data_IF_266623634964
#
_entry.id   IF_266623634964
#
_cell.length_a   1.000
_cell.length_b   1.000
_cell.length_c   1.000
_cell.angle_alpha   90.00
_cell.angle_beta   90.00
_cell.angle_gamma   90.00
#
_symmetry.space_group_name_H-M   'P 1'
#
loop_
_entity.id
_entity.type
_entity.pdbx_description
1 polymer ?
#
# COMPACT_ATOMS: atom_id res chain seq x y z
N UNK A 1 -4.32 4.36 9.45
CA UNK A 1 -5.41 3.96 8.12
C UNK A 1 -4.24 2.74 7.26
N UNK A 2 -3.14 2.58 7.09
CA UNK A 2 -2.17 1.28 6.82
C UNK A 2 -2.24 0.43 7.75
N UNK A 3 -1.73 1.19 8.77
CA UNK A 3 -1.67 0.15 10.30
C UNK A 3 -3.27 -0.46 10.71
N UNK A 4 -4.46 0.56 10.18
CA UNK A 4 -5.61 -0.43 10.43
C UNK A 4 -5.78 -1.58 9.52
N UNK A 5 -4.97 -1.92 8.33
CA UNK A 5 -5.64 -2.92 7.61
C UNK A 5 -4.37 -4.02 7.47
N UNK A 6 -3.74 -3.75 8.71
CA UNK A 6 -2.58 -4.34 8.97
C UNK A 6 -2.68 -5.16 10.28
N UNK A 7 -3.50 -4.53 11.23
CA UNK A 7 -4.59 -4.79 12.38
C UNK A 7 -5.34 -5.86 12.21
N UNK A 8 -5.25 -6.71 11.95
CA UNK A 8 -5.92 -8.01 12.23
C UNK A 8 -6.28 -7.93 13.30
N UNK A 9 -7.31 -7.69 14.05
CA UNK A 9 -7.98 -7.72 15.32
C UNK A 9 -7.84 -9.60 15.47
N UNK A 10 -7.64 -9.98 16.65
CA UNK A 10 -7.22 -11.11 17.08
C UNK A 10 -8.81 -12.17 16.71
N UNK A 11 -9.87 -11.11 16.99
CA UNK A 11 -11.50 -11.82 16.44
C UNK A 11 -12.06 -11.49 15.38
N UNK A 12 -11.05 -10.95 14.18
CA UNK A 12 -11.95 -10.62 13.15
C UNK A 12 -12.21 -11.74 12.04
N UNK A 13 -13.60 -11.48 11.79
CA UNK A 13 -14.39 -12.26 11.00
C UNK A 13 -14.00 -12.36 9.45
N UNK A 14 -14.00 -13.56 8.96
CA UNK A 14 -13.88 -13.49 7.43
C UNK A 14 -14.54 -12.78 6.69
N UNK A 15 -16.11 -12.05 6.97
CA UNK A 15 -16.67 -11.79 6.02
C UNK A 15 -15.70 -9.64 6.05
N UNK A 16 -15.27 -9.67 7.62
CA UNK A 16 -14.93 -8.45 7.55
C UNK A 16 -13.78 -8.09 6.57
N UNK A 17 -12.79 -9.23 6.69
CA UNK A 17 -11.86 -9.19 5.59
C UNK A 17 -12.21 -9.24 4.35
N UNK A 18 -12.91 -10.09 3.53
CA UNK A 18 -13.89 -10.02 2.36
C UNK A 18 -14.34 -8.17 2.30
N UNK A 19 -14.73 -7.67 2.96
CA UNK A 19 -14.73 -6.40 2.92
C UNK A 19 -13.76 -5.82 2.61
N UNK A 20 -12.83 -6.08 3.60
CA UNK A 20 -11.58 -4.89 3.44
C UNK A 20 -10.81 -5.55 1.91
N UNK A 21 -10.57 -6.44 1.39
CA UNK A 21 -10.24 -7.01 0.53
C UNK A 21 -11.10 -6.15 -0.57
N UNK A 22 -12.63 -6.27 -0.87
CA UNK A 22 -12.87 -5.44 -1.71
C UNK A 22 -12.90 -4.08 -2.19
N UNK A 23 -12.73 -3.35 -0.75
CA UNK A 23 -12.43 -1.99 -0.51
C UNK A 23 -10.86 -1.29 -1.28
N UNK A 24 -9.97 -2.42 -0.82
CA UNK A 24 -8.69 -2.22 -1.54
C UNK A 24 -8.36 -2.74 -2.99
N UNK A 25 -9.17 -3.64 -3.57
CA UNK A 25 -9.48 -3.73 -4.88
C UNK A 25 -9.50 -2.78 -5.63
N UNK A 26 -10.68 -2.08 -4.88
CA UNK A 26 -11.38 -0.98 -5.48
C UNK A 26 -13.18 -1.11 -6.16
N UNK A 27 -13.42 -2.21 -5.21
CA UNK A 27 -14.59 -2.78 -5.46
C UNK A 27 -15.93 -1.93 -4.55
N UNK A 28 -16.60 -1.54 -4.79
CA UNK A 28 -17.62 -1.36 -3.90
C UNK A 28 -18.45 -2.33 -3.10
N UNK A 29 -18.56 -3.84 -3.59
CA UNK A 29 -18.60 -4.63 -2.85
C UNK A 29 -17.83 -5.67 -2.20
N UNK A 30 -18.11 -6.04 -1.58
CA UNK A 30 -17.13 -7.00 -0.66
C UNK A 30 -16.29 -8.32 -1.87
N UNK A 31 -15.16 -9.40 -1.56
CA UNK A 31 -15.66 -10.28 -2.35
C UNK A 31 -15.98 -11.14 -2.37
N UNK A 32 -15.88 -11.69 -2.90
CA UNK A 32 -16.58 -13.14 -2.71
C UNK A 32 -15.35 -14.33 -1.59
N UNK A 33 -16.32 -14.86 -0.57
CA UNK A 33 -15.62 -15.82 -0.10
C UNK A 33 -14.10 -16.87 -0.32
N UNK A 34 -14.61 -17.49 -1.55
CA UNK A 34 -13.46 -17.95 -2.01
C UNK A 34 -12.74 -17.65 -3.16
N UNK A 35 -12.82 -15.74 -3.33
CA UNK A 35 -11.52 -15.33 -3.99
C UNK A 35 -10.68 -15.10 -2.80
N UNK A 36 -11.33 -14.96 -1.66
CA UNK A 36 -10.37 -14.58 -0.25
C UNK A 36 -9.58 -15.73 -0.31
N UNK A 37 -10.56 -16.91 -0.29
CA UNK A 37 -9.40 -18.23 0.08
C UNK A 37 -8.24 -18.59 -1.22
N UNK A 38 -8.69 -18.37 -2.34
CA UNK A 38 -8.23 -18.92 -3.15
C UNK A 38 -6.68 -18.21 -3.07
N UNK A 39 -6.77 -16.23 -2.67
CA UNK A 39 -5.69 -15.68 -2.61
C UNK A 39 -4.86 -16.25 -1.70
N UNK A 40 -5.41 -16.92 -0.23
CA UNK A 40 -4.55 -17.13 0.99
C UNK A 40 -4.00 -18.50 0.65
N UNK A 41 -3.78 -19.01 -0.46
CA UNK A 41 -3.65 -20.55 -0.68
C UNK A 41 -2.49 -20.02 -2.22
N UNK A 42 -2.91 -19.45 -2.99
CA UNK A 42 -2.41 -19.03 -4.23
C UNK A 42 -1.78 -17.63 -4.80
N UNK A 43 -0.74 -17.28 -4.07
CA UNK A 43 0.18 -16.10 -4.66
C UNK A 43 0.26 -15.76 -5.43
N UNK A 44 0.62 -16.41 -6.85
CA UNK A 44 0.13 -15.88 -7.73
C UNK A 44 -1.13 -15.41 -8.43
N UNK A 45 -2.08 -16.01 -7.89
CA UNK A 45 -3.65 -15.65 -8.55
C UNK A 45 -3.93 -13.78 -6.93
N UNK A 46 -3.27 -14.19 -5.77
CA UNK A 46 -3.26 -13.01 -5.15
C UNK A 46 -2.18 -11.89 -5.52
N UNK A 47 -1.65 -12.06 -6.32
CA UNK A 47 -0.63 -11.14 -6.94
C UNK A 47 -1.39 -10.70 -8.41
N UNK A 48 -1.75 -11.18 -9.24
CA UNK A 48 -2.66 -10.51 -10.53
C UNK A 48 -3.82 -10.19 -10.09
N UNK A 49 -4.75 -10.01 -8.46
CA UNK A 49 -5.60 -9.50 -8.16
C UNK A 49 -5.33 -7.76 -7.63
N UNK A 50 -3.50 -8.07 -7.22
CA UNK A 50 -2.90 -6.76 -6.88
C UNK A 50 -2.90 -5.96 -8.08
N UNK A 51 -2.48 -6.91 -8.75
CA UNK A 51 -2.07 -5.83 -10.24
C UNK A 51 -3.31 -5.18 -10.95
N UNK A 52 -4.48 -6.01 -10.56
CA UNK A 52 -5.79 -5.81 -11.31
C UNK A 52 -6.28 -4.86 -10.81
N UNK A 53 -5.60 -4.09 -9.56
CA UNK A 53 -6.65 -3.35 -8.82
C UNK A 53 -6.69 -2.03 -9.40
N UNK A 54 -8.67 -1.47 -9.36
CA UNK A 54 -9.39 -0.08 -9.54
C UNK A 54 -8.83 -0.34 -11.60
N UNK A 55 -8.86 -1.78 -11.87
CA UNK A 55 -8.96 -2.08 -13.27
C UNK A 55 -10.17 -2.81 -13.66
N UNK A 56 -11.53 -2.49 -13.59
CA UNK A 56 -12.86 -3.51 -13.79
C UNK A 56 -12.50 -4.30 -14.93
N UNK A 57 -11.94 -4.24 -15.89
CA UNK A 57 -11.80 -5.26 -16.86
C UNK A 57 -11.00 -6.17 -16.90
N UNK A 58 -9.76 -6.17 -16.22
CA UNK A 58 -8.74 -7.05 -15.71
C UNK A 58 -9.05 -7.51 -14.38
N UNK A 59 -9.64 -7.50 -13.34
CA UNK A 59 -10.17 -7.64 -12.21
C UNK A 59 -11.65 -8.47 -12.28
N UNK A 60 -12.55 -8.22 -12.90
CA UNK A 60 -13.80 -9.06 -13.16
C UNK A 60 -13.42 -10.08 -13.57
N UNK A 61 -13.03 -10.43 -14.33
CA UNK A 61 -12.37 -11.88 -14.85
C UNK A 61 -11.48 -12.55 -13.81
N UNK A 62 -10.85 -12.49 -13.17
CA UNK A 62 -10.45 -12.78 -11.87
C UNK A 62 -11.67 -13.22 -11.17
N UNK A 63 -11.99 -12.73 -10.18
CA UNK A 63 -13.08 -12.55 -9.48
C UNK A 63 -14.04 -13.37 -10.01
N UNK A 64 -14.21 -13.73 -11.17
CA UNK A 64 -15.03 -14.34 -11.99
C UNK A 64 -14.61 -15.91 -12.43
N UNK A 65 -13.09 -15.85 -12.08
CA UNK A 65 -12.31 -17.66 -12.55
C UNK A 65 -13.18 -18.27 -11.96
N UNK A 66 -13.79 -19.01 -12.92
CA UNK A 66 -14.29 -20.76 -12.67
C UNK A 66 -13.28 -21.67 -11.71
N UNK A 67 -11.69 -21.30 -11.30
CA UNK A 67 -10.97 -21.93 -10.95
C UNK A 67 -11.02 -21.93 -8.91
N UNK A 68 -12.16 -20.65 -8.87
CA UNK A 68 -12.52 -19.58 -7.11
C UNK A 68 -13.64 -20.88 -7.22
N UNK A 69 -13.85 -21.95 -7.76
CA UNK A 69 -15.03 -22.83 -7.48
C UNK A 69 -14.36 -23.90 -6.67
N UNK A 70 -12.98 -23.84 -6.69
CA UNK A 70 -12.37 -25.06 -5.64
C UNK A 70 -12.08 -25.14 -3.95
N UNK A 71 -12.47 -23.33 -4.06
CA UNK A 71 -11.94 -22.86 -2.61
C UNK A 71 -13.55 -22.78 -2.28
N UNK A 72 -14.89 -22.88 -2.62
CA UNK A 72 -16.01 -22.49 -2.06
C UNK A 72 -16.10 -23.39 -0.75
N UNK A 73 -16.58 -22.96 0.77
CA UNK A 73 -16.69 -23.58 1.95
C UNK A 73 -18.01 -24.19 1.51
N UNK A 74 -18.69 -25.53 1.82
CA UNK A 74 -19.07 -26.06 2.27
C UNK A 74 -20.55 -25.04 3.40
N UNK A 75 -21.32 -24.77 3.25
CA UNK A 75 -22.22 -23.72 4.31
C UNK A 75 -22.47 -24.39 5.34
N UNK A 76 -21.88 -25.58 6.21
CA UNK A 76 -22.60 -26.62 7.25
C UNK A 76 -21.07 -27.46 7.72
N UNK A 77 -19.56 -26.93 6.94
CA UNK A 77 -18.26 -27.19 7.86
C UNK A 77 -17.63 -25.91 8.73
N UNK A 78 -18.00 -25.77 9.96
CA UNK A 78 -17.66 -25.04 10.81
C UNK A 78 -16.09 -25.18 10.38
N UNK A 79 -15.34 -23.91 10.13
CA UNK A 79 -14.13 -23.61 9.44
C UNK A 79 -12.93 -24.38 10.68
N UNK A 80 -12.08 -24.97 10.40
CA UNK A 80 -11.10 -25.24 11.16
C UNK A 80 -10.93 -23.87 12.28
N UNK A 81 -10.73 -23.84 13.14
CA UNK A 81 -10.76 -23.33 14.30
C UNK A 81 -10.36 -21.52 14.10
N UNK A 82 -11.06 -20.18 14.32
CA UNK A 82 -10.53 -19.00 13.29
C UNK A 82 -8.97 -18.84 13.76
N UNK A 83 -8.71 -19.03 14.70
CA UNK A 83 -7.37 -18.61 14.84
C UNK A 83 -6.39 -19.82 13.66
N UNK A 84 -6.48 -20.59 13.16
CA UNK A 84 -5.54 -20.96 11.64
C UNK A 84 -5.68 -20.29 10.64
N UNK A 85 -7.14 -19.80 10.49
CA UNK A 85 -7.27 -19.26 8.98
C UNK A 85 -7.11 -17.75 9.26
N UNK A 86 -7.42 -17.04 10.79
CA UNK A 86 -6.71 -15.77 10.67
C UNK A 86 -5.03 -15.95 10.95
N UNK A 87 -4.26 -17.08 11.07
CA UNK A 87 -3.18 -16.89 10.99
C UNK A 87 -2.57 -16.63 9.46
N UNK A 88 -3.14 -17.68 8.40
CA UNK A 88 -2.95 -17.54 7.20
C UNK A 88 -3.41 -16.10 6.60
N UNK A 89 -4.58 -15.57 6.95
CA UNK A 89 -5.24 -14.31 6.22
C UNK A 89 -4.17 -13.19 6.97
N UNK A 90 -3.07 -13.10 7.98
CA UNK A 90 -2.02 -12.39 8.46
C UNK A 90 -0.71 -12.40 7.45
N UNK A 91 -0.82 -13.84 7.44
CA UNK A 91 0.48 -14.03 6.55
C UNK A 91 0.32 -13.45 5.34
N UNK A 92 -0.68 -13.94 4.74
CA UNK A 92 -1.38 -13.33 3.41
C UNK A 92 -1.42 -11.90 2.80
N UNK A 93 -1.91 -10.98 3.74
CA UNK A 93 -2.14 -9.68 3.90
C UNK A 93 -0.83 -9.00 4.09
N UNK A 94 -0.10 -9.67 4.94
CA UNK A 94 1.69 -9.24 5.29
C UNK A 94 2.68 -9.27 3.66
N UNK A 95 2.19 -10.31 3.40
CA UNK A 95 2.39 -10.71 1.50
C UNK A 95 1.64 -9.44 0.79
N UNK A 96 0.69 -9.13 0.70
CA UNK A 96 -0.09 -8.07 -0.38
C UNK A 96 0.38 -6.33 0.67
N UNK A 97 0.70 -6.82 1.80
CA UNK A 97 1.38 -5.14 1.90
C UNK A 97 2.40 -4.94 1.58
N UNK A 98 3.60 -6.07 1.27
CA UNK A 98 4.80 -6.25 0.24
C UNK A 98 4.89 -6.01 -1.10
N UNK A 99 2.89 -6.01 -2.04
CA UNK A 99 3.22 -6.43 -3.27
C UNK A 99 2.71 -5.47 -3.77
N UNK A 100 1.84 -4.35 -2.91
CA UNK A 100 1.63 -2.98 -3.58
C UNK A 100 1.31 -1.92 -2.36
N UNK A 101 1.38 -2.01 -1.60
CA UNK A 101 1.06 -0.96 -0.12
C UNK A 101 2.42 -0.85 0.56
N UNK A 102 3.99 -1.28 0.05
CA UNK A 102 4.71 -0.92 1.22
C UNK A 102 5.10 0.59 0.91
N UNK A 103 4.53 0.76 2.46
CA UNK A 103 5.33 2.49 2.69
C UNK A 103 6.47 2.34 3.62
N UNK A 104 7.82 2.90 3.26
CA UNK A 104 8.78 2.82 3.95
C UNK A 104 8.53 2.49 5.45
N UNK A 105 9.59 2.13 6.16
CA UNK A 105 9.30 1.79 7.72
C UNK A 105 9.57 3.19 8.38
N UNK A 106 9.15 3.44 9.73
CA UNK A 106 8.99 5.03 10.45
C UNK A 106 10.42 5.42 10.16
N UNK A 107 11.75 4.53 10.46
CA UNK A 107 12.80 5.62 10.66
C UNK A 107 13.05 6.11 8.70
N UNK A 108 12.83 5.13 8.10
CA UNK A 108 13.07 5.66 6.61
C UNK A 108 12.53 6.36 6.39
N UNK A 109 11.22 6.64 6.72
CA UNK A 109 10.33 7.81 6.86
C UNK A 109 10.82 8.93 7.17
N UNK A 110 11.46 9.00 8.71
CA UNK A 110 11.80 10.09 9.09
C UNK A 110 12.71 10.52 8.39
N UNK A 111 13.63 9.54 8.36
CA UNK A 111 14.83 9.95 7.66
C UNK A 111 14.93 10.77 6.22
N UNK A 112 13.85 10.35 5.15
CA UNK A 112 13.31 10.78 3.96
C UNK A 112 12.85 12.18 4.13
N UNK A 113 12.14 12.06 5.02
CA UNK A 113 11.32 13.92 5.30
C UNK A 113 12.09 14.83 6.27
N UNK A 114 13.06 14.38 6.76
CA UNK A 114 13.61 15.45 7.41
C UNK A 114 14.94 15.78 6.14
N UNK A 115 15.34 14.91 5.25
CA UNK A 115 16.14 15.41 4.45
C UNK A 115 15.43 16.51 3.67
N UNK A 116 14.07 16.15 3.12
CA UNK A 116 13.35 16.95 2.77
C UNK A 116 13.02 18.52 2.72
N UNK A 117 12.81 18.54 4.66
CA UNK A 117 12.59 19.67 5.31
C UNK A 117 13.84 20.57 5.29
N UNK A 118 14.90 20.18 5.04
CA UNK A 118 16.22 20.64 5.07
C UNK A 118 16.41 21.00 3.30
N UNK A 119 15.95 20.89 2.40
CA UNK A 119 15.97 20.73 0.86
C UNK A 119 15.94 22.32 0.46
N UNK A 120 16.60 23.03 0.09
CA UNK A 120 16.46 24.07 -0.69
C UNK A 120 15.37 24.20 -1.82
N UNK A 121 15.01 22.94 -2.48
CA UNK A 121 13.83 22.52 -3.59
C UNK A 121 12.78 22.51 -2.97
N UNK A 122 12.48 21.77 -1.71
CA UNK A 122 11.23 21.92 -1.20
C UNK A 122 10.75 23.78 -1.31
N UNK A 123 8.99 23.35 -1.88
CA UNK A 123 7.95 24.48 -1.60
C UNK A 123 6.54 24.09 -1.98
N UNK A 124 5.90 25.18 -1.88
CA UNK A 124 4.34 25.26 -2.46
C UNK A 124 4.02 24.74 -3.98
N UNK A 125 2.96 24.15 -4.07
CA UNK A 125 3.08 23.69 -5.33
C UNK A 125 2.51 25.32 -5.74
N UNK A 126 3.03 24.98 -7.54
CA UNK A 126 2.49 26.37 -7.67
C UNK A 126 2.23 26.40 -9.34
N UNK A 127 1.82 24.91 -9.98
CA UNK A 127 1.19 24.52 -10.98
C UNK A 127 0.04 24.27 -10.40
N UNK A 128 -0.79 24.23 -12.13
CA UNK A 128 -2.34 23.49 -11.42
C UNK A 128 -2.12 22.34 -11.40
N UNK A 129 -1.55 21.92 -12.39
CA UNK A 129 -1.07 20.24 -12.25
C UNK A 129 -1.10 19.91 -10.77
N UNK A 130 -0.12 20.04 -10.12
CA UNK A 130 0.47 20.19 -8.81
C UNK A 130 -0.89 20.18 -7.76
N UNK A 131 -1.61 21.40 -7.34
CA UNK A 131 -2.32 21.57 -6.98
C UNK A 131 -3.63 20.45 -7.08
N UNK A 132 -3.71 19.50 -7.90
CA UNK A 132 -5.04 18.76 -8.24
C UNK A 132 -4.41 17.49 -7.55
N UNK A 133 -3.37 17.54 -7.07
CA UNK A 133 -2.78 15.81 -6.47
C UNK A 133 -3.41 16.10 -5.44
N UNK A 134 -4.10 15.13 -4.95
CA UNK A 134 -4.90 14.92 -3.67
C UNK A 134 -3.34 14.74 -2.32
N UNK A 135 -3.46 16.09 -1.69
CA UNK A 135 -2.32 16.22 -0.44
C UNK A 135 -3.25 16.61 0.71
N UNK A 136 -2.63 15.66 1.57
CA UNK A 136 -2.89 16.16 3.15
C UNK A 136 -2.46 17.31 3.20
N UNK A 137 -3.06 18.04 4.56
CA UNK A 137 -2.04 19.47 4.89
C UNK A 137 -1.28 18.96 6.23
N UNK A 138 -0.44 20.14 6.07
CA UNK A 138 0.80 20.49 6.59
C UNK A 138 0.61 20.35 8.35
N UNK A 139 0.74 18.96 8.93
CA UNK A 139 0.62 18.81 10.54
C UNK A 139 2.11 18.07 10.70
N UNK A 140 2.28 18.64 12.02
CA UNK A 140 3.65 17.92 12.88
C UNK A 140 3.84 16.79 12.89
N UNK A 141 2.33 15.69 12.51
CA UNK A 141 3.38 14.14 12.41
C UNK A 141 3.38 13.51 11.19
N UNK A 142 4.39 12.57 11.62
CA UNK A 142 5.73 12.00 10.89
C UNK A 142 4.54 11.95 9.04
N UNK A 143 5.41 11.88 8.40
CA UNK A 143 4.91 11.68 6.99
C UNK A 143 4.03 13.03 6.86
N UNK A 144 3.65 13.60 7.47
CA UNK A 144 2.18 15.23 6.93
C UNK A 144 3.11 16.52 7.16
N UNK A 145 4.75 16.21 7.62
CA UNK A 145 5.04 17.31 7.48
C UNK A 145 5.55 18.16 6.10
N UNK A 146 5.64 17.48 5.19
CA UNK A 146 5.41 17.82 3.49
C UNK A 146 4.37 17.43 2.58
N UNK A 147 2.78 17.39 3.70
CA UNK A 147 1.77 17.00 3.27
C UNK A 147 1.43 17.49 1.48
N UNK A 148 1.27 18.67 1.95
CA UNK A 148 1.13 19.65 0.35
C UNK A 148 1.99 19.75 -0.26
N UNK A 149 3.29 19.72 0.39
CA UNK A 149 4.58 20.74 -0.48
C UNK A 149 5.23 19.59 -1.51
N UNK A 150 5.48 20.61 -2.92
CA UNK A 150 6.56 19.63 -3.93
C UNK A 150 7.54 20.03 -4.26
N UNK A 151 8.47 19.29 -4.42
CA UNK A 151 9.98 19.42 -4.88
C UNK A 151 9.83 20.04 -6.52
N UNK A 152 11.17 21.07 -6.74
CA UNK A 152 10.83 21.79 -7.26
C UNK A 152 12.66 20.92 -8.43
N UNK A 153 12.87 20.17 -7.87
CA UNK A 153 13.98 19.38 -9.14
C UNK A 153 12.67 18.32 -9.37
N UNK A 154 12.13 17.30 -9.26
CA UNK A 154 11.42 16.18 -9.46
C UNK A 154 9.87 16.95 -9.78
N UNK A 155 9.13 17.83 -9.44
CA UNK A 155 7.83 18.11 -9.58
C UNK A 155 6.95 17.66 -8.51
N UNK A 156 7.46 16.60 -7.61
CA UNK A 156 6.69 15.43 -7.00
C UNK A 156 6.30 15.87 -5.83
N UNK A 157 4.94 15.78 -5.45
CA UNK A 157 4.54 15.57 -4.23
C UNK A 157 5.05 14.86 -3.03
N UNK A 158 6.14 15.57 -2.31
CA UNK A 158 7.02 15.34 -1.26
C UNK A 158 6.66 13.98 -0.28
N UNK A 159 5.32 14.78 0.40
CA UNK A 159 4.47 13.56 1.28
C UNK A 159 4.49 12.38 0.86
N UNK A 160 3.74 11.92 -0.56
CA UNK A 160 3.91 10.88 -1.34
C UNK A 160 5.47 10.34 -1.42
N UNK A 161 6.07 10.53 -2.15
CA UNK A 161 6.83 10.44 -2.66
C UNK A 161 7.88 9.88 -1.74
N UNK A 162 8.34 9.77 -0.56
CA UNK A 162 8.89 9.54 0.81
C UNK A 162 8.29 8.41 0.76
N UNK A 163 7.42 7.88 0.79
CA UNK A 163 6.35 6.94 1.02
C UNK A 163 7.09 5.37 0.45
N UNK A 164 7.20 6.22 -0.54
CA UNK A 164 7.73 4.34 -1.87
C UNK A 164 8.56 4.25 -1.44
N UNK A 165 9.10 2.92 -1.46
CA UNK A 165 10.44 2.54 -0.91
C UNK A 165 11.34 1.99 -2.50
N UNK A 166 10.72 1.75 -3.63
CA UNK A 166 11.33 2.16 -5.24
C UNK A 166 11.39 3.50 -5.41
N UNK A 167 11.10 4.31 -4.88
CA UNK A 167 11.20 5.78 -4.86
C UNK A 167 12.99 6.40 -4.16
N UNK A 168 13.54 7.05 -4.78
CA UNK A 168 14.89 7.89 -4.38
C UNK A 168 15.24 9.02 -4.89
N UNK A 169 15.71 9.70 -3.96
CA UNK A 169 15.65 11.05 -4.09
C UNK A 169 17.29 11.30 -5.54
N UNK A 170 16.61 12.47 -6.38
CA UNK A 170 17.29 12.43 -7.53
C UNK A 170 18.76 13.47 -7.87
N UNK A 171 18.65 14.04 -6.06
CA UNK A 171 19.64 15.00 -6.26
C UNK A 171 20.75 13.82 -4.82
N UNK A 172 22.20 14.38 -5.55
CA UNK A 172 23.38 13.61 -4.64
C UNK A 172 23.49 14.11 -2.79
N UNK A 173 23.78 13.72 -2.43
CA UNK A 173 24.02 14.22 -1.05
C UNK A 173 25.38 15.07 -1.01
N UNK A 174 25.08 16.02 -0.13
CA UNK A 174 25.84 17.42 -0.13
C UNK A 174 27.75 16.85 0.09
N UNK A 175 27.31 16.07 1.02
CA UNK A 175 29.11 15.53 1.70
C UNK A 175 29.14 14.22 0.88
N UNK A 176 28.63 13.48 0.63
CA UNK A 176 28.35 12.00 0.46
C UNK A 176 28.38 11.41 -1.04
N UNK A 177 29.42 11.35 -2.12
CA UNK A 177 29.20 11.87 -3.43
C UNK A 177 28.53 10.17 -3.83
N UNK A 178 28.52 8.98 -3.35
CA UNK A 178 27.80 8.00 -3.74
C UNK A 178 26.43 7.63 -3.09
N UNK A 179 25.93 8.49 -2.15
CA UNK A 179 24.66 8.49 -1.55
C UNK A 179 23.65 10.07 -2.48
N UNK A 180 22.54 9.68 -2.11
CA UNK A 180 21.36 10.47 -2.47
C UNK A 180 21.33 11.29 -0.97
N UNK A 181 20.49 12.77 -1.52
CA UNK A 181 19.89 13.67 -0.54
C UNK A 181 19.19 12.95 0.84
N UNK A 182 18.46 11.24 0.80
CA UNK A 182 17.79 10.83 1.39
C UNK A 182 18.98 10.31 2.28
N UNK A 183 20.46 9.84 2.23
CA UNK A 183 20.99 9.25 3.01
C UNK A 183 20.57 7.61 2.23
N UNK A 184 20.46 7.41 0.81
CA UNK A 184 20.67 5.93 0.66
C UNK A 184 21.48 5.89 -0.96
N UNK A 185 21.79 4.79 -1.30
CA UNK A 185 22.67 4.86 -2.20
C UNK A 185 22.35 4.99 -3.21
N UNK A 186 23.12 5.70 -4.40
CA UNK A 186 22.70 5.82 -5.82
C UNK A 186 23.18 4.42 -6.31
N UNK A 187 21.73 3.83 -7.20
CA UNK A 187 21.85 3.18 -8.40
C UNK A 187 21.94 3.89 -9.40
#
# INVERSE_FOLDING_TARGET
>A
MIQELLAVKENESLSEICVRLGTFLGLEEPVPMNVLLRAMEDPIYANDLIICRNAPGFLIPLLKDPRNKAYEIPQQIEPKTNLELAQKAVKTLIGWGKAGFSVVDDETLARRENACLACPNLSEPQKLVQKLIPSKDVTQKLGERTGNKVCQLCGCNVGKKIRIPSESCPEQHPTAAAMTRWGEPRE
#
